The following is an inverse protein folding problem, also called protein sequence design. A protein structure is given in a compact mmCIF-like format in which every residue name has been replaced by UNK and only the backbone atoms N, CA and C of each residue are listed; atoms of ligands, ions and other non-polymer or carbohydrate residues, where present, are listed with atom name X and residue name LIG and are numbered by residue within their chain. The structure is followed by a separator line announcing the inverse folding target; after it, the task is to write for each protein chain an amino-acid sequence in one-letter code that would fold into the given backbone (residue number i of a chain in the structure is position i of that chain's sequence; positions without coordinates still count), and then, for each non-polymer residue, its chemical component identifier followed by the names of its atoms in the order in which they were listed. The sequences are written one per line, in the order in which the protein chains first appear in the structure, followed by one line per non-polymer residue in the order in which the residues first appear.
data_IF_023066756803
#
_entry.id   IF_023066756803
#
_cell.length_a   1.000
_cell.length_b   1.000
_cell.length_c   1.000
_cell.angle_alpha   90.00
_cell.angle_beta   90.00
_cell.angle_gamma   90.00
#
_symmetry.space_group_name_H-M   'P 1'
#
loop_
_entity.id
_entity.type
_entity.pdbx_description
1 polymer ?
#
# COMPACT_ATOMS: atom_id res chain seq x y z
N UNK A 1 -17.29 -16.23 11.26
CA UNK A 1 -16.78 -15.14 10.42
C UNK A 1 -15.57 -14.94 9.76
N UNK A 2 -15.51 -15.11 8.72
CA UNK A 2 -14.03 -15.68 7.82
C UNK A 2 -13.59 -13.17 8.08
N UNK A 3 -12.06 -13.86 8.55
CA UNK A 3 -11.55 -12.76 8.23
C UNK A 3 -10.26 -12.62 7.42
N UNK A 4 -10.46 -11.43 6.44
CA UNK A 4 -9.95 -10.70 5.87
C UNK A 4 -8.82 -9.56 5.93
N UNK A 5 -7.36 -9.78 6.08
CA UNK A 5 -6.29 -8.54 6.35
C UNK A 5 -6.26 -8.31 4.94
N UNK A 6 -6.26 -7.11 5.00
CA UNK A 6 -5.86 -5.55 3.94
C UNK A 6 -4.88 -4.74 4.73
N UNK A 7 -3.95 -4.82 4.20
CA UNK A 7 -2.61 -4.48 4.75
C UNK A 7 -2.60 -2.48 3.87
N UNK A 8 -2.68 -1.84 4.66
CA UNK A 8 -2.68 -0.47 3.68
C UNK A 8 -1.82 0.27 3.79
N UNK A 9 -1.11 1.43 2.82
CA UNK A 9 0.16 2.05 2.87
C UNK A 9 -0.19 3.81 2.54
N UNK A 10 -1.47 4.15 2.43
CA UNK A 10 -2.43 5.11 1.83
C UNK A 10 -2.23 5.44 0.53
N UNK A 11 -1.54 4.63 -0.13
CA UNK A 11 -1.87 4.24 -1.68
C UNK A 11 -2.55 4.47 -2.33
N UNK A 12 -3.33 4.72 -3.40
CA UNK A 12 -4.55 4.69 -4.15
C UNK A 12 -4.36 3.02 -4.71
N UNK A 13 -3.25 2.60 -4.55
CA UNK A 13 -3.07 0.73 -5.38
C UNK A 13 -3.31 -0.22 -4.09
N UNK A 14 -3.56 0.68 -2.80
CA UNK A 14 -4.02 -0.35 -1.34
C UNK A 14 -5.58 -0.29 -1.89
N UNK A 15 -6.28 0.82 -2.30
CA UNK A 15 -7.64 0.43 -2.46
C UNK A 15 -8.29 -0.10 -3.52
N UNK A 16 -7.98 -0.68 -4.18
CA UNK A 16 -8.09 -1.79 -4.57
C UNK A 16 -7.86 -3.14 -4.29
N UNK A 17 -7.26 -3.42 -3.22
CA UNK A 17 -7.44 -4.40 -2.02
C UNK A 17 -8.56 -4.43 -1.49
N UNK A 18 -8.84 -3.38 -1.14
CA UNK A 18 -10.20 -2.92 -0.14
C UNK A 18 -11.79 -3.28 -1.01
N UNK A 19 -11.70 -2.61 -2.11
CA UNK A 19 -12.24 -2.62 -3.00
C UNK A 19 -12.63 -4.63 -3.01
N UNK A 20 -11.68 -4.98 -3.55
CA UNK A 20 -11.96 -6.70 -3.73
C UNK A 20 -12.17 -7.44 -2.31
N UNK A 21 -11.86 -6.92 -1.04
CA UNK A 21 -12.72 -7.46 -0.08
C UNK A 21 -14.11 -7.11 0.68
N UNK A 22 -13.96 -5.74 0.22
CA UNK A 22 -15.80 -5.46 0.12
C UNK A 22 -16.94 -6.32 -1.37
N UNK A 23 -16.16 -6.92 -2.38
CA UNK A 23 -16.60 -7.28 -3.03
C UNK A 23 -17.08 -9.08 -2.98
N UNK A 24 -15.61 -9.63 -1.97
CA UNK A 24 -16.17 -10.94 -0.75
C UNK A 24 -16.88 -11.00 -0.43
N UNK A 25 -17.23 -10.05 0.27
CA UNK A 25 -18.15 -9.65 1.30
C UNK A 25 -19.42 -9.89 1.09
N UNK A 26 -19.80 -8.84 0.01
CA UNK A 26 -21.19 -9.26 -0.89
C UNK A 26 -21.53 -10.26 -1.12
N UNK A 27 -20.41 -11.13 -1.58
CA UNK A 27 -20.76 -12.52 -2.06
C UNK A 27 -20.79 -13.74 -0.58
N UNK A 28 -20.38 -13.81 0.21
CA UNK A 28 -20.03 -14.62 0.97
C UNK A 28 -20.94 -14.38 2.43
N UNK A 29 -21.32 -13.00 2.20
CA UNK A 29 -22.43 -12.47 3.57
C UNK A 29 -21.83 -12.32 5.24
N UNK A 30 -20.60 -12.84 5.23
CA UNK A 30 -19.88 -12.65 6.77
C UNK A 30 -18.33 -12.72 6.72
N UNK A 31 -17.89 -11.57 6.35
CA UNK A 31 -16.91 -11.71 6.16
C UNK A 31 -16.22 -9.47 7.19
N UNK A 32 -15.24 -10.33 7.78
CA UNK A 32 -14.76 -9.36 8.06
C UNK A 32 -13.15 -8.41 8.47
N UNK A 33 -13.37 -7.19 7.55
CA UNK A 33 -12.46 -6.80 6.95
C UNK A 33 -11.17 -6.13 8.08
N UNK A 34 -10.07 -6.85 8.26
CA UNK A 34 -9.43 -6.10 9.03
C UNK A 34 -7.84 -5.45 8.94
N UNK A 35 -8.24 -3.61 8.22
CA UNK A 35 -7.45 -2.90 8.05
C UNK A 35 -5.99 -2.62 8.94
N UNK A 36 -4.67 -3.08 7.93
CA UNK A 36 -3.38 -2.83 8.88
C UNK A 36 -2.80 -2.07 8.30
N UNK A 37 -2.42 -1.08 9.54
CA UNK A 37 -1.24 -0.01 8.58
C UNK A 37 0.11 -0.26 9.16
N UNK A 38 1.14 -0.34 8.76
CA UNK A 38 2.09 -0.86 9.42
C UNK A 38 3.58 0.53 8.65
N UNK A 39 3.79 0.77 9.63
CA UNK A 39 4.79 2.54 9.55
C UNK A 39 6.28 1.35 10.04
N UNK A 40 7.34 2.14 9.20
CA UNK A 40 8.50 1.44 9.55
C UNK A 40 8.93 2.39 10.66
N UNK A 41 9.77 2.11 11.89
CA UNK A 41 10.41 2.91 12.72
C UNK A 41 10.79 4.04 12.28
N UNK A 42 11.00 5.26 13.42
CA UNK A 42 11.58 6.60 13.01
C UNK A 42 13.18 6.22 13.33
N UNK A 43 14.04 6.85 12.04
CA UNK A 43 15.53 6.37 12.23
C UNK A 43 15.82 6.84 13.59
N UNK A 44 16.79 6.53 14.07
CA UNK A 44 17.27 6.75 15.62
C UNK A 44 17.87 8.04 15.24
N UNK A 45 18.30 8.65 14.18
CA UNK A 45 19.24 10.05 14.41
C UNK A 45 17.71 11.13 14.29
N UNK A 46 16.89 11.19 14.15
CA UNK A 46 15.33 11.38 13.98
C UNK A 46 14.67 11.77 15.25
N UNK A 47 14.10 10.15 15.77
CA UNK A 47 14.22 9.90 16.65
C UNK A 47 14.43 10.40 18.11
N UNK A 48 16.10 10.36 18.58
CA UNK A 48 16.11 10.49 19.37
C UNK A 48 16.11 12.28 20.04
N UNK A 49 15.96 13.47 18.90
CA UNK A 49 15.47 14.16 19.53
C UNK A 49 13.68 14.54 19.65
N UNK A 50 12.90 13.82 19.40
CA UNK A 50 11.73 14.04 19.71
C UNK A 50 11.56 13.38 20.79
N UNK A 51 10.42 14.12 21.65
CA UNK A 51 9.94 13.52 22.65
C UNK A 51 8.83 12.44 22.07
N UNK A 52 8.73 11.90 23.43
CA UNK A 52 7.65 10.18 23.33
C UNK A 52 6.53 10.82 22.95
N UNK A 53 5.74 11.76 23.04
CA UNK A 53 4.70 12.22 22.42
C UNK A 53 4.59 13.09 21.35
N UNK A 54 5.51 13.80 20.74
CA UNK A 54 5.61 13.83 19.50
C UNK A 54 5.93 12.92 18.50
N UNK A 55 6.17 11.52 18.91
CA UNK A 55 6.45 10.57 18.02
C UNK A 55 5.38 9.86 18.00
N UNK A 56 4.50 9.90 19.07
CA UNK A 56 3.35 9.23 18.77
C UNK A 56 2.39 9.85 17.89
N UNK A 57 2.17 11.26 17.93
CA UNK A 57 1.47 12.22 17.72
C UNK A 57 1.61 12.32 16.08
N UNK A 58 3.29 11.84 15.65
CA UNK A 58 3.28 11.81 14.22
C UNK A 58 2.94 10.14 13.65
N UNK A 59 2.98 9.37 14.39
CA UNK A 59 2.39 7.95 14.16
C UNK A 59 1.08 7.91 13.95
N UNK A 60 0.26 8.58 14.71
CA UNK A 60 -1.18 8.91 14.55
C UNK A 60 -1.81 9.47 13.80
N UNK A 61 -1.33 10.69 13.11
CA UNK A 61 -1.13 11.44 12.19
C UNK A 61 -1.22 10.87 11.10
N UNK A 62 -0.17 10.22 10.80
CA UNK A 62 0.15 9.24 9.29
C UNK A 62 -0.62 7.87 9.26
N UNK A 63 -1.01 7.77 10.27
CA UNK A 63 -1.84 6.40 10.64
C UNK A 63 -3.40 7.26 9.71
N UNK A 64 -3.82 7.79 10.50
CA UNK A 64 -4.95 8.52 10.50
C UNK A 64 -5.46 8.65 8.57
N UNK A 65 -4.50 9.65 7.80
CA UNK A 65 -4.44 9.75 6.88
C UNK A 65 -3.81 8.55 5.96
N UNK A 66 -3.34 7.45 6.16
CA UNK A 66 -3.46 6.57 5.10
C UNK A 66 -4.65 5.70 5.34
N UNK A 67 -5.33 5.70 6.49
CA UNK A 67 -6.44 4.43 6.72
C UNK A 67 -7.72 5.29 6.30
N UNK A 68 -8.14 6.73 6.35
CA UNK A 68 -9.17 7.20 6.31
C UNK A 68 -9.61 6.96 4.71
N UNK A 69 -9.14 7.10 3.75
CA UNK A 69 -10.12 6.15 2.52
C UNK A 69 -10.20 4.85 1.96
N UNK A 70 -9.80 4.08 3.30
CA UNK A 70 -10.06 2.34 3.26
C UNK A 70 -11.46 2.67 4.28
N UNK A 71 -11.27 3.45 5.32
CA UNK A 71 -12.33 3.48 6.05
C UNK A 71 -13.63 3.86 5.51
N UNK A 72 -13.62 4.82 4.66
CA UNK A 72 -14.69 5.36 3.67
C UNK A 72 -15.29 4.45 3.10
N UNK A 73 -14.47 3.74 2.16
CA UNK A 73 -14.79 2.94 1.40
C UNK A 73 -15.56 1.54 1.93
N UNK A 74 -15.06 1.37 2.44
CA UNK A 74 -15.76 -0.07 4.21
C UNK A 74 -17.08 0.79 4.93
N UNK A 75 -17.39 1.48 4.98
CA UNK A 75 -18.47 2.56 5.52
C UNK A 75 -19.42 2.34 4.97
N UNK A 76 -19.31 3.00 3.58
CA UNK A 76 -20.32 3.16 1.94
C UNK A 76 -20.77 2.20 1.74
N UNK A 77 -20.13 0.92 1.86
CA UNK A 77 -20.30 -0.17 1.42
C UNK A 77 -20.89 -0.98 2.49
N UNK A 78 -20.73 -0.12 3.85
CA UNK A 78 -21.54 -1.30 4.76
C UNK A 78 -21.05 -2.56 5.30
N UNK A 79 -20.04 -2.91 4.92
CA UNK A 79 -19.14 -3.78 5.21
C UNK A 79 -18.30 -3.53 7.00
N UNK A 80 -18.31 -4.85 7.64
CA UNK A 80 -17.66 -5.14 9.21
C UNK A 80 -16.39 -4.96 9.28
N UNK A 81 -15.57 -3.67 9.73
CA UNK A 81 -14.22 -3.41 9.91
C UNK A 81 -13.97 -3.42 11.08
N UNK A 82 -12.33 -3.77 11.35
CA UNK A 82 -11.56 -3.45 12.44
C UNK A 82 -10.43 -2.33 11.85
N UNK A 83 -10.18 -1.72 12.79
CA UNK A 83 -8.61 -1.08 12.02
C UNK A 83 -7.31 -1.32 12.90
N UNK A 84 -6.39 -1.56 12.55
CA UNK A 84 -4.88 -1.65 13.67
C UNK A 84 -3.74 -0.66 12.55
N UNK A 85 -3.02 -0.07 13.82
CA UNK A 85 -1.93 0.38 13.26
C UNK A 85 -0.22 -0.87 14.08
N UNK A 86 0.48 -0.64 13.59
CA UNK A 86 1.71 -1.13 14.06
C UNK A 86 2.93 -0.40 13.08
N UNK A 87 3.99 -0.52 14.27
CA UNK A 87 5.50 0.10 13.82
C UNK A 87 5.93 -1.34 13.75
N UNK A 88 7.36 -1.24 12.81
CA UNK A 88 8.11 -2.43 12.77
C UNK A 88 8.11 -2.43 11.06
N UNK A 89 9.18 -3.78 10.59
CA UNK A 89 9.25 -4.33 9.31
C UNK A 89 7.87 -4.88 8.81
N UNK A 90 7.89 -3.88 7.66
CA UNK A 90 5.94 -4.53 6.86
C UNK A 90 6.01 -6.38 7.22
N UNK A 91 6.63 -6.91 6.39
CA UNK A 91 6.39 -8.03 5.93
C UNK A 91 5.98 -8.80 7.18
N UNK A 92 7.12 -9.04 8.43
CA UNK A 92 7.00 -9.63 9.43
C UNK A 92 5.82 -8.92 10.20
N UNK A 93 5.40 -8.14 10.51
CA UNK A 93 4.66 -7.29 11.15
C UNK A 93 2.52 -8.01 10.53
N UNK A 94 2.64 -7.55 9.16
CA UNK A 94 1.73 -8.30 8.47
C UNK A 94 1.68 -9.78 8.80
N UNK A 95 2.51 -10.90 8.79
CA UNK A 95 2.38 -12.00 8.61
C UNK A 95 2.14 -12.68 10.42
N UNK A 96 2.66 -11.92 10.83
CA UNK A 96 2.36 -11.76 12.69
C UNK A 96 0.63 -11.29 13.11
N UNK A 97 0.31 -10.41 12.10
CA UNK A 97 -0.93 -9.99 12.74
C UNK A 97 -1.94 -10.52 12.13
N UNK A 98 -1.90 -11.62 11.06
CA UNK A 98 -2.37 -12.89 10.35
C UNK A 98 -2.84 -14.00 11.17
N UNK A 99 -1.67 -14.03 11.51
CA UNK A 99 -1.78 -15.22 12.74
C UNK A 99 -2.13 -15.08 14.09
N UNK A 100 -2.33 -13.91 15.05
CA UNK A 100 -2.73 -13.42 15.66
C UNK A 100 -4.24 -12.82 15.74
N UNK A 101 -4.42 -12.36 14.65
CA UNK A 101 -6.34 -12.36 14.66
C UNK A 101 -7.08 -13.51 13.80
N UNK A 102 -5.87 -14.44 13.70
CA UNK A 102 -6.82 -15.46 13.12
C UNK A 102 -7.55 -15.46 11.82
N UNK A 103 -6.75 -14.81 10.67
CA UNK A 103 -7.20 -14.45 9.46
C UNK A 103 -6.95 -15.26 8.71
N UNK A 104 -7.94 -15.60 7.59
CA UNK A 104 -8.38 -16.65 6.96
C UNK A 104 -7.96 -16.57 5.18
N UNK A 105 -7.27 -15.07 5.13
CA UNK A 105 -6.61 -14.45 3.90
C UNK A 105 -6.08 -13.45 4.01
N UNK A 106 -4.31 -13.24 2.97
CA UNK A 106 -3.98 -11.78 3.51
C UNK A 106 -4.44 -11.32 1.68
N UNK A 107 -4.79 -9.92 1.74
CA UNK A 107 -5.19 -9.38 0.19
C UNK A 107 -4.20 -8.17 0.18
N UNK A 108 -3.40 -8.45 -0.98
CA UNK A 108 -2.40 -7.27 -0.96
C UNK A 108 -2.89 -6.36 -2.61
N UNK A 109 -2.71 -5.64 -2.95
CA UNK A 109 -2.18 -5.00 -4.35
C UNK A 109 -1.01 -4.76 -4.83
N UNK A 110 -0.93 -5.32 -5.95
CA UNK A 110 0.58 -4.89 -6.60
C UNK A 110 0.72 -3.76 -7.93
N UNK A 111 1.13 -2.56 -7.53
CA UNK A 111 1.38 -1.14 -8.72
C UNK A 111 2.02 -2.22 -9.86
N UNK A 112 1.15 -1.55 -11.09
CA UNK A 112 1.61 -2.07 -12.46
C UNK A 112 2.55 -1.08 -12.72
N UNK A 113 3.74 -1.03 -12.26
CA UNK A 113 4.90 -0.34 -12.79
C UNK A 113 6.11 -0.49 -14.06
N UNK A 114 6.76 -0.11 -14.47
CA UNK A 114 7.48 -0.65 -15.46
C UNK A 114 8.67 -1.61 -14.99
N UNK A 115 9.50 -2.52 -15.76
CA UNK A 115 9.86 -3.35 -15.47
C UNK A 115 10.96 -3.21 -14.15
N UNK A 116 11.83 -2.38 -14.38
CA UNK A 116 12.84 -1.78 -13.18
C UNK A 116 12.46 -1.27 -12.05
N UNK A 117 11.01 -0.71 -11.76
CA UNK A 117 10.34 -0.49 -10.50
C UNK A 117 9.62 -1.75 -9.77
N UNK A 118 9.34 -3.04 -10.65
CA UNK A 118 8.87 -3.54 -10.25
C UNK A 118 9.51 -5.04 -9.42
N UNK A 119 11.29 -4.59 -9.39
CA UNK A 119 11.87 -5.23 -8.55
C UNK A 119 12.54 -4.65 -7.41
N UNK A 120 12.24 -3.76 -7.09
CA UNK A 120 11.69 -2.69 -5.91
C UNK A 120 10.78 -3.04 -4.79
N UNK A 121 9.71 -2.94 -5.66
CA UNK A 121 8.47 -2.59 -5.10
C UNK A 121 7.48 -4.32 -5.05
N UNK A 122 8.26 -5.29 -5.35
CA UNK A 122 7.52 -6.69 -5.05
C UNK A 122 8.35 -6.95 -3.81
N UNK A 123 8.99 -6.04 -3.62
CA UNK A 123 9.80 -6.72 -1.52
C UNK A 123 8.59 -6.93 -0.90
N UNK A 124 7.91 -6.04 -0.55
CA UNK A 124 6.30 -6.42 0.29
C UNK A 124 5.69 -7.61 -0.06
N UNK A 125 5.57 -7.90 -0.87
CA UNK A 125 4.28 -8.88 -1.61
C UNK A 125 5.61 -9.76 -1.41
N UNK A 126 6.51 -10.01 -2.23
CA UNK A 126 7.20 -11.99 -1.82
C UNK A 126 7.62 -11.81 -0.32
N UNK A 127 8.06 -11.00 0.28
CA UNK A 127 8.06 -11.20 1.98
C UNK A 127 6.76 -11.39 2.32
N UNK A 128 5.69 -11.05 2.48
CA UNK A 128 4.53 -11.72 2.56
C UNK A 128 4.29 -12.69 2.48
N UNK A 129 4.50 -13.28 1.28
CA UNK A 129 4.28 -14.42 0.77
C UNK A 129 4.94 -15.38 1.28
N UNK A 130 6.40 -15.17 1.47
CA UNK A 130 7.61 -15.90 2.46
C UNK A 130 6.86 -16.48 3.72
N UNK A 131 6.11 -15.48 4.18
CA UNK A 131 5.95 -15.43 5.92
C UNK A 131 4.83 -15.64 6.30
N UNK A 132 3.83 -15.67 5.74
CA UNK A 132 2.12 -15.55 5.59
C UNK A 132 1.98 -17.10 5.79
N UNK A 133 1.06 -17.16 7.39
CA UNK A 133 0.67 -18.66 7.84
C UNK A 133 -0.20 -18.55 6.91
N UNK A 134 -1.17 -17.67 6.52
CA UNK A 134 -2.39 -17.98 5.52
C UNK A 134 -2.21 -17.78 3.93
N UNK A 135 -3.35 -18.08 3.16
CA UNK A 135 -3.28 -17.71 1.40
C UNK A 135 -2.88 -16.10 1.50
N UNK A 136 -1.98 -15.73 0.12
CA UNK A 136 -2.32 -14.23 -0.02
C UNK A 136 -2.76 -14.19 -1.20
N UNK A 137 -3.49 -13.00 -1.29
CA UNK A 137 -4.37 -12.88 -2.59
C UNK A 137 -3.95 -11.67 -3.01
N UNK A 138 -3.20 -11.67 -4.21
CA UNK A 138 -2.93 -10.55 -5.12
C UNK A 138 -3.87 -9.77 -5.80
N UNK A 139 -3.86 -8.89 -5.98
CA UNK A 139 -4.64 -8.32 -7.05
C UNK A 139 -3.76 -6.93 -8.11
N UNK A 140 -4.44 -7.21 -9.39
CA UNK A 140 -3.10 -5.94 -9.73
C UNK A 140 -3.87 -4.72 -10.16
N UNK A 141 -3.33 -3.97 -9.51
CA UNK A 141 -2.97 -2.28 -9.64
C UNK A 141 -3.69 -2.40 -11.16
N UNK A 142 -4.36 -0.37 -10.88
CA UNK A 142 -4.15 -0.22 -12.57
C UNK A 142 -3.29 -0.01 -13.21
N UNK A 143 -3.24 0.01 -14.69
CA UNK A 143 -2.11 -0.14 -15.73
C UNK A 143 -1.66 1.08 -15.48
N UNK A 144 -0.49 1.56 -15.01
CA UNK A 144 0.10 2.97 -15.57
C UNK A 144 -0.16 3.53 -16.76
N UNK A 145 -0.71 4.50 -17.03
CA UNK A 145 -1.46 5.65 -18.25
C UNK A 145 0.01 5.31 -18.68
N UNK A 146 -0.59 5.27 -20.25
CA UNK A 146 0.36 5.17 -21.43
C UNK A 146 1.58 6.08 -21.53
N UNK A 147 0.77 7.57 -20.99
CA UNK A 147 1.72 8.77 -20.76
C UNK A 147 3.27 8.58 -19.62
N UNK A 148 2.56 7.57 -18.67
CA UNK A 148 3.68 7.89 -17.57
C UNK A 148 4.66 6.60 -17.79
N UNK A 149 4.03 5.52 -19.55
CA UNK A 149 4.87 4.29 -19.66
C UNK A 149 6.29 4.93 -20.78
N UNK A 150 5.70 6.07 -21.45
CA UNK A 150 6.56 6.71 -22.51
C UNK A 150 7.01 7.84 -21.71
N UNK A 151 7.07 8.07 -20.99
CA UNK A 151 7.59 9.63 -20.07
C UNK A 151 9.38 9.97 -20.39
N UNK A 152 8.81 10.21 -22.11
CA UNK A 152 10.28 11.43 -22.15
C UNK A 152 9.44 12.38 -22.08
N UNK A 153 9.54 13.41 -20.87
CA UNK A 153 9.24 14.63 -21.13
C UNK A 153 9.34 15.68 -22.44
N UNK A 154 8.63 15.48 -22.84
CA UNK A 154 8.33 16.21 -24.25
C UNK A 154 9.07 18.02 -24.57
N UNK A 155 9.95 18.19 -22.80
CA UNK A 155 10.38 19.54 -23.26
C UNK A 155 11.90 19.24 -23.08
N UNK A 156 12.47 17.61 -23.28
CA UNK A 156 13.98 17.79 -23.67
C UNK A 156 14.15 17.24 -24.94
N UNK A 157 13.43 17.06 -25.84
CA UNK A 157 13.75 17.27 -26.83
C UNK A 157 13.78 18.27 -28.14
N UNK A 158 13.04 19.41 -27.40
CA UNK A 158 12.60 20.49 -27.97
C UNK A 158 13.90 21.12 -27.59
N UNK A 159 14.79 20.85 -26.67
CA UNK A 159 15.85 21.67 -26.06
C UNK A 159 17.35 21.41 -26.54
N UNK A 160 17.30 20.21 -27.21
CA UNK A 160 18.26 19.57 -28.07
C UNK A 160 18.10 19.83 -29.48
N UNK A 161 17.23 19.79 -30.06
CA UNK A 161 16.92 20.62 -31.38
C UNK A 161 16.92 21.76 -31.55
N UNK A 162 16.73 22.70 -30.71
CA UNK A 162 17.25 24.06 -30.89
C UNK A 162 18.87 24.41 -30.51
N UNK A 163 19.10 23.68 -30.10
CA UNK A 163 21.04 23.22 -29.86
C UNK A 163 21.19 22.89 -30.76
N UNK A 164 20.92 22.09 -31.73
CA UNK A 164 21.74 21.61 -33.24
C UNK A 164 22.02 22.33 -34.66
N UNK A 165 20.32 23.02 -34.07
CA UNK A 165 20.20 24.21 -35.27
C UNK A 165 21.02 25.71 -34.92
N UNK A 166 21.46 25.71 -33.71
CA UNK A 166 22.25 27.27 -33.61
C UNK A 166 23.75 26.74 -34.05
N UNK A 167 24.17 25.64 -33.82
CA UNK A 167 25.16 25.05 -34.50
C UNK A 167 25.85 24.99 -36.35
N UNK A 168 25.00 25.02 -36.78
CA UNK A 168 24.67 25.29 -38.33
C UNK A 168 25.31 26.59 -38.97
N UNK A 169 24.88 27.67 -38.52
CA UNK A 169 25.65 28.98 -38.64
C UNK A 169 26.57 29.51 -38.47
#
# INVERSE_FOLDING_TARGET
MRKILVPVDGSSSALHAVRHAIAEADKAGSIEVQLLYVQAPLPLHIGQFLSAGHRRAFHDERAEQALQPARDLLERAGVHFRVSTAIGEKCAVIADFARRCDCHAVVLCTRRKSALLRMIENSTVNGVIERAPVPVVIIAGEPVSRVERYGVPAGAGAALASLLFAAAE
#
